data_IF_308322699286
#
_entry.id   IF_308322699286
#
_cell.length_a   1.000
_cell.length_b   1.000
_cell.length_c   1.000
_cell.angle_alpha   90.00
_cell.angle_beta   90.00
_cell.angle_gamma   90.00
#
_symmetry.space_group_name_H-M   'P 1'
#
loop_
_entity.id
_entity.type
_entity.pdbx_description
1 polymer ?
#
# COMPACT_ATOMS: atom_id res chain seq x y z
N UNK A 1 -43.37 49.43 -8.14
CA UNK A 1 -41.64 49.23 -8.98
C UNK A 1 -41.85 47.55 -9.04
N UNK A 2 -42.06 47.68 -10.69
CA UNK A 2 -41.30 47.02 -12.10
C UNK A 2 -40.52 45.83 -11.85
N UNK A 3 -40.22 44.55 -12.36
CA UNK A 3 -40.80 44.70 -14.16
C UNK A 3 -40.75 43.09 -14.67
N UNK A 4 -41.73 43.06 -15.82
CA UNK A 4 -41.77 41.97 -16.82
C UNK A 4 -40.83 40.37 -16.34
N UNK A 5 -41.58 39.12 -16.48
CA UNK A 5 -41.37 38.75 -17.41
C UNK A 5 -40.44 37.56 -17.77
N UNK A 6 -40.21 36.00 -18.14
CA UNK A 6 -40.80 35.88 -19.57
C UNK A 6 -40.47 34.20 -19.93
N UNK A 7 -41.63 33.63 -20.17
CA UNK A 7 -41.68 32.31 -20.99
C UNK A 7 -41.19 30.74 -20.18
N UNK A 8 -41.85 29.48 -20.16
CA UNK A 8 -42.67 29.23 -21.11
C UNK A 8 -41.86 28.08 -22.09
N UNK A 9 -42.03 26.82 -21.62
CA UNK A 9 -42.29 25.66 -22.81
C UNK A 9 -42.37 24.53 -21.93
N UNK A 10 -43.33 23.76 -22.24
CA UNK A 10 -43.10 21.79 -22.25
C UNK A 10 -42.42 20.94 -22.78
N UNK A 11 -42.62 19.90 -22.42
CA UNK A 11 -41.36 18.96 -22.60
C UNK A 11 -41.40 18.01 -23.84
N UNK A 12 -39.90 17.27 -24.34
CA UNK A 12 -40.29 16.48 -24.95
C UNK A 12 -39.39 15.61 -24.36
N UNK A 13 -39.36 14.03 -25.12
CA UNK A 13 -38.88 12.90 -24.37
C UNK A 13 -37.45 12.55 -25.44
N UNK A 14 -36.95 11.73 -25.35
CA UNK A 14 -36.08 10.61 -26.35
C UNK A 14 -34.71 10.92 -25.94
N UNK A 15 -33.58 10.23 -26.12
CA UNK A 15 -33.02 8.93 -26.37
C UNK A 15 -32.33 7.77 -25.59
N UNK A 16 -32.44 6.39 -25.57
CA UNK A 16 -31.54 5.71 -25.11
C UNK A 16 -30.26 5.78 -25.51
N UNK A 17 -29.56 5.89 -24.79
CA UNK A 17 -27.88 5.45 -25.07
C UNK A 17 -27.58 4.96 -24.00
N UNK A 18 -27.61 3.75 -24.10
CA UNK A 18 -26.79 2.39 -23.75
C UNK A 18 -25.17 2.24 -24.47
N UNK A 19 -24.37 3.12 -23.54
CA UNK A 19 -23.13 3.10 -23.63
C UNK A 19 -22.31 2.72 -22.37
N UNK A 20 -22.41 1.28 -22.50
CA UNK A 20 -21.59 0.56 -21.86
C UNK A 20 -20.14 1.13 -21.18
N UNK A 21 -20.09 1.82 -20.29
CA UNK A 21 -18.76 1.98 -19.19
C UNK A 21 -17.80 0.73 -19.22
N UNK A 22 -17.33 0.59 -20.49
CA UNK A 22 -16.09 -0.80 -20.62
C UNK A 22 -14.65 0.03 -19.93
N UNK A 23 -14.58 0.01 -19.24
CA UNK A 23 -13.03 0.16 -18.31
C UNK A 23 -12.95 0.02 -16.57
N UNK A 24 -13.64 -0.86 -16.74
CA UNK A 24 -13.52 -1.99 -15.53
C UNK A 24 -12.06 -3.37 -15.31
N UNK A 25 -11.98 -3.22 -16.66
CA UNK A 25 -10.59 -4.14 -16.98
C UNK A 25 -9.50 -4.06 -16.85
N UNK A 26 -8.86 -2.78 -15.89
CA UNK A 26 -7.78 -2.45 -16.02
C UNK A 26 -7.23 -2.37 -14.20
N UNK A 27 -8.07 -2.63 -13.47
CA UNK A 27 -7.87 -2.33 -11.99
C UNK A 27 -7.56 -3.69 -11.75
N UNK A 28 -8.33 -4.58 -11.71
CA UNK A 28 -8.00 -5.72 -11.47
C UNK A 28 -5.93 -6.49 -11.73
N UNK A 29 -6.23 -6.01 -13.09
CA UNK A 29 -4.99 -6.93 -13.53
C UNK A 29 -3.73 -5.90 -12.67
N UNK A 30 -3.87 -4.69 -12.28
CA UNK A 30 -2.77 -3.93 -11.80
C UNK A 30 -2.60 -4.62 -10.05
N UNK A 31 -3.89 -4.37 -9.76
CA UNK A 31 -3.75 -4.80 -7.97
C UNK A 31 -3.44 -6.39 -7.92
N UNK A 32 -3.82 -7.36 -9.26
CA UNK A 32 -2.88 -8.56 -8.82
C UNK A 32 -1.31 -8.80 -9.38
N UNK A 33 -1.04 -7.96 -10.18
CA UNK A 33 0.87 -8.04 -10.47
C UNK A 33 1.28 -7.36 -9.53
N UNK A 34 0.54 -5.94 -8.66
CA UNK A 34 1.26 -5.28 -7.29
C UNK A 34 1.10 -6.12 -6.60
N UNK A 35 0.16 -7.32 -6.02
CA UNK A 35 0.44 -8.33 -5.20
C UNK A 35 1.60 -9.24 -5.25
N UNK A 36 1.59 -9.79 -7.17
CA UNK A 36 3.06 -10.63 -7.31
C UNK A 36 4.08 -10.34 -6.76
N UNK A 37 4.45 -8.57 -7.10
CA UNK A 37 5.45 -7.85 -6.82
C UNK A 37 5.57 -8.06 -5.38
N UNK A 38 5.00 -7.39 -4.48
CA UNK A 38 5.29 -7.79 -3.33
C UNK A 38 5.16 -9.20 -2.53
N UNK A 39 4.96 -10.04 -2.79
CA UNK A 39 5.65 -11.19 -2.19
C UNK A 39 6.83 -11.55 -2.85
N UNK A 40 7.21 -11.17 -4.50
CA UNK A 40 7.90 -11.30 -4.67
C UNK A 40 9.56 -10.59 -4.09
N UNK A 41 9.19 -9.30 -3.63
CA UNK A 41 10.39 -8.70 -3.13
C UNK A 41 10.27 -9.00 -1.47
N UNK A 42 9.31 -9.24 -0.61
CA UNK A 42 9.47 -9.58 0.43
C UNK A 42 10.24 -10.86 0.57
N UNK A 43 10.31 -11.96 -0.09
CA UNK A 43 10.62 -13.07 -0.22
C UNK A 43 12.42 -12.88 -0.94
N UNK A 44 12.84 -12.05 -1.51
CA UNK A 44 13.72 -11.26 -2.19
C UNK A 44 14.29 -10.54 -0.73
N UNK A 45 13.87 -10.14 -0.25
CA UNK A 45 14.81 -9.09 0.81
C UNK A 45 14.83 -9.76 2.04
N UNK A 46 14.38 -10.97 2.61
CA UNK A 46 14.15 -11.96 3.62
C UNK A 46 15.14 -12.49 3.29
N UNK A 47 15.54 -13.27 2.20
CA UNK A 47 16.70 -14.23 1.48
C UNK A 47 18.08 -13.24 1.81
N UNK A 48 17.77 -12.18 1.62
CA UNK A 48 18.93 -10.99 1.49
C UNK A 48 19.20 -10.07 2.77
N UNK A 49 18.59 -10.35 4.01
CA UNK A 49 18.82 -9.57 5.17
C UNK A 49 18.82 -8.40 5.28
N UNK A 50 17.53 -8.00 4.47
CA UNK A 50 17.20 -6.48 4.15
C UNK A 50 15.70 -6.35 4.63
N UNK A 51 15.05 -6.84 5.50
CA UNK A 51 14.20 -6.67 6.15
C UNK A 51 14.20 -6.31 7.86
N UNK A 52 13.56 -5.19 8.11
CA UNK A 52 13.27 -5.10 9.33
C UNK A 52 11.35 -5.14 9.70
N UNK A 53 11.33 -6.02 10.73
CA UNK A 53 10.37 -6.05 10.66
C UNK A 53 9.75 -6.35 12.34
N UNK A 54 8.21 -5.22 12.59
CA UNK A 54 7.77 -5.24 14.07
C UNK A 54 7.72 -3.48 13.71
N UNK A 55 6.71 -2.85 14.51
CA UNK A 55 6.36 -1.73 14.75
C UNK A 55 7.73 -1.07 15.40
N UNK A 56 8.10 -1.25 16.31
CA UNK A 56 9.18 -0.57 17.19
C UNK A 56 10.30 -0.43 16.39
N UNK A 57 10.53 -1.56 15.88
CA UNK A 57 11.81 -1.67 15.09
C UNK A 57 12.14 -0.96 13.79
N UNK A 58 11.02 -0.52 12.91
CA UNK A 58 10.81 -0.18 12.07
C UNK A 58 10.71 1.50 12.65
N UNK A 59 10.48 2.05 13.49
CA UNK A 59 10.32 3.27 13.73
C UNK A 59 11.54 3.49 14.43
N UNK A 60 12.60 2.25 15.44
CA UNK A 60 13.93 2.75 15.67
C UNK A 60 14.94 2.93 14.09
N UNK A 61 14.59 2.33 13.24
CA UNK A 61 15.45 2.34 11.78
C UNK A 61 15.40 3.88 11.01
N UNK A 62 13.98 4.30 11.23
CA UNK A 62 13.28 5.26 10.78
C UNK A 62 14.19 6.67 11.54
N UNK A 63 14.35 6.83 13.01
CA UNK A 63 14.65 7.59 13.61
C UNK A 63 16.37 7.54 13.40
N UNK A 64 16.67 6.39 13.08
CA UNK A 64 18.36 6.42 12.47
C UNK A 64 18.54 6.94 11.65
N UNK A 65 18.25 6.45 10.15
CA UNK A 65 18.73 6.22 9.12
C UNK A 65 18.10 5.78 8.17
N UNK A 66 16.33 6.57 7.62
CA UNK A 66 15.66 6.81 6.31
C UNK A 66 16.00 6.77 5.37
N UNK A 67 17.27 7.29 4.83
CA UNK A 67 17.67 7.34 3.72
C UNK A 67 17.93 5.63 2.84
N UNK A 68 18.25 4.96 3.79
CA UNK A 68 18.05 3.33 3.76
C UNK A 68 17.34 3.12 3.39
N UNK A 69 15.91 3.24 3.53
CA UNK A 69 14.46 2.91 3.76
C UNK A 69 14.11 3.10 2.11
N UNK A 70 13.68 2.11 1.31
CA UNK A 70 13.36 1.59 -0.02
C UNK A 70 11.91 1.57 0.08
N UNK A 71 11.15 0.95 0.83
CA UNK A 71 9.70 0.20 0.61
C UNK A 71 9.22 0.06 2.32
N UNK A 72 7.86 0.58 2.50
CA UNK A 72 7.21 0.34 4.01
C UNK A 72 5.92 -0.52 3.52
N UNK A 73 5.63 -1.55 4.35
CA UNK A 73 4.42 -2.41 4.48
C UNK A 73 3.66 -2.03 5.86
N UNK A 74 2.43 -1.94 5.44
CA UNK A 74 1.92 -2.35 7.15
C UNK A 74 0.88 -3.71 6.91
N UNK A 75 0.49 -4.09 7.87
CA UNK A 75 -0.02 -4.64 8.24
C UNK A 75 -1.43 -5.01 9.14
N UNK A 76 -2.60 -4.91 8.95
CA UNK A 76 -3.60 -5.60 10.47
C UNK A 76 -4.98 -6.20 9.49
N UNK A 77 -5.32 -7.33 10.41
CA UNK A 77 -6.40 -7.75 10.23
C UNK A 77 -7.46 -7.58 10.73
N UNK A 78 -8.63 -7.34 10.67
CA UNK A 78 -10.03 -7.30 10.95
C UNK A 78 -9.52 -6.86 12.61
N UNK A 79 -9.00 -8.00 13.28
CA UNK A 79 -9.06 -7.88 14.61
C UNK A 79 -7.80 -6.81 15.36
N UNK A 80 -7.04 -5.97 14.46
CA UNK A 80 -6.32 -5.45 14.83
C UNK A 80 -7.05 -3.57 14.79
N UNK A 81 -7.88 -3.42 13.63
CA UNK A 81 -8.72 -2.26 13.81
C UNK A 81 -9.17 -1.56 14.84
N UNK A 82 -9.11 -2.40 15.98
CA UNK A 82 -9.55 -1.80 17.69
C UNK A 82 -8.16 -1.47 18.66
N UNK A 83 -7.31 -1.86 18.32
CA UNK A 83 -5.85 -1.41 18.64
C UNK A 83 -5.97 -0.13 18.65
N UNK A 84 -6.07 0.58 19.68
CA UNK A 84 -5.87 2.01 19.26
C UNK A 84 -4.22 2.52 19.25
N UNK A 85 -3.49 1.88 19.87
CA UNK A 85 -2.13 1.89 20.03
C UNK A 85 -1.58 1.67 18.72
N UNK A 86 -2.06 0.43 17.92
CA UNK A 86 -1.15 0.02 16.79
C UNK A 86 -1.76 0.97 15.72
N UNK A 87 -3.20 1.36 16.05
CA UNK A 87 -3.41 2.85 14.22
C UNK A 87 -2.95 3.79 14.81
N UNK A 88 -2.22 4.18 16.32
CA UNK A 88 -1.50 5.69 16.15
C UNK A 88 -0.26 5.33 15.94
N UNK A 89 0.43 4.26 16.17
CA UNK A 89 1.76 3.62 15.14
C UNK A 89 1.78 3.95 13.55
N UNK A 90 0.27 3.40 13.18
CA UNK A 90 0.44 3.48 12.05
C UNK A 90 0.18 4.95 11.29
N UNK A 91 -0.02 5.77 11.88
CA UNK A 91 -0.87 7.08 11.59
C UNK A 91 0.27 7.75 11.83
N UNK A 92 1.32 7.36 12.44
CA UNK A 92 3.06 8.00 12.67
C UNK A 92 3.76 7.86 11.57
N UNK A 93 4.24 6.33 11.11
CA UNK A 93 4.80 5.89 10.52
C UNK A 93 4.62 6.20 8.85
N UNK A 94 3.00 6.33 8.50
CA UNK A 94 2.70 6.56 7.17
C UNK A 94 3.08 8.06 7.49
N UNK A 95 2.83 8.80 8.03
CA UNK A 95 2.97 10.24 7.86
C UNK A 95 4.62 10.88 7.56
N UNK A 96 5.12 9.79 8.55
CA UNK A 96 7.18 9.37 8.39
C UNK A 96 7.21 9.31 6.71
N UNK A 97 6.57 8.06 6.38
CA UNK A 97 7.05 7.60 4.76
C UNK A 97 6.31 8.73 3.80
N UNK A 98 5.52 9.28 4.30
CA UNK A 98 4.80 10.40 3.49
C UNK A 98 5.91 11.83 3.22
N UNK A 99 6.59 11.94 4.28
CA UNK A 99 7.35 12.78 4.45
C UNK A 99 8.54 12.73 3.69
N UNK A 100 9.04 11.61 3.76
CA UNK A 100 10.50 11.18 3.53
C UNK A 100 10.42 10.56 1.77
N UNK A 101 9.44 10.63 0.81
CA UNK A 101 9.15 9.93 -0.04
C UNK A 101 9.57 8.17 0.22
N UNK A 102 9.09 7.72 1.03
CA UNK A 102 9.71 6.33 1.29
C UNK A 102 7.88 5.74 0.36
N UNK A 103 8.05 4.92 -0.15
CA UNK A 103 6.92 3.74 -0.68
C UNK A 103 6.20 2.84 0.02
N UNK A 104 4.96 3.58 0.43
CA UNK A 104 4.22 2.59 1.55
C UNK A 104 2.90 1.63 0.84
N UNK A 105 2.64 0.63 1.40
CA UNK A 105 1.08 -0.13 1.33
C UNK A 105 0.78 -0.47 2.19
N UNK A 106 -0.54 -0.75 2.10
CA UNK A 106 -1.34 -1.57 3.65
C UNK A 106 -1.51 -3.10 2.64
N UNK A 107 -1.66 -3.23 3.73
CA UNK A 107 -1.99 -5.40 3.26
C UNK A 107 -2.68 -5.83 4.52
N UNK A 108 -4.37 -6.60 4.47
CA UNK A 108 -5.08 -7.32 5.11
C UNK A 108 -5.05 -8.83 5.74
N UNK A 109 -4.01 -8.87 5.28
CA UNK A 109 -3.40 -10.87 5.66
C UNK A 109 -1.83 -11.05 6.43
N UNK A 110 -1.87 -10.97 7.54
CA UNK A 110 -0.39 -11.27 8.85
C UNK A 110 -0.57 -12.60 8.48
N UNK A 111 -1.09 -13.40 8.67
CA UNK A 111 -0.91 -14.87 7.97
C UNK A 111 -0.41 -15.41 6.67
N UNK A 112 -0.74 -14.53 5.80
CA UNK A 112 0.31 -14.63 4.79
C UNK A 112 1.69 -13.95 4.20
N UNK A 113 1.38 -12.79 5.11
CA UNK A 113 2.83 -11.91 5.36
C UNK A 113 3.77 -12.91 5.84
N UNK A 114 3.31 -13.73 6.90
CA UNK A 114 4.39 -14.69 8.05
C UNK A 114 5.15 -15.71 7.21
N UNK A 115 4.11 -16.23 6.34
CA UNK A 115 4.84 -17.51 5.43
C UNK A 115 5.21 -17.01 4.77
N UNK A 116 5.40 -16.03 4.03
CA UNK A 116 6.35 -15.57 3.34
C UNK A 116 7.57 -14.91 3.52
N UNK A 117 7.67 -14.15 4.80
CA UNK A 117 9.02 -13.98 5.99
C UNK A 117 9.19 -14.76 6.50
N UNK A 118 8.82 -16.31 6.86
CA UNK A 118 9.51 -17.63 7.48
C UNK A 118 9.02 -17.19 8.92
N UNK A 119 8.35 -16.23 9.38
CA UNK A 119 7.91 -15.79 11.04
C UNK A 119 7.08 -16.87 11.35
N UNK A 120 6.21 -18.09 10.60
CA UNK A 120 5.53 -19.31 11.40
C UNK A 120 5.99 -19.94 11.50
N UNK A 121 7.33 -21.08 12.20
CA UNK A 121 7.99 -21.82 12.44
C UNK A 121 8.95 -22.26 13.84
N UNK A 122 9.12 -20.63 13.90
CA UNK A 122 10.08 -20.84 14.91
C UNK A 122 9.52 -20.83 16.38
N UNK A 123 9.71 -21.61 17.26
CA UNK A 123 9.04 -21.93 19.03
C UNK A 123 9.32 -20.88 19.99
N UNK A 124 8.96 -19.39 19.43
CA UNK A 124 9.39 -18.53 20.14
C UNK A 124 7.66 -17.66 20.24
N UNK A 125 7.73 -16.65 20.68
CA UNK A 125 6.81 -15.42 21.06
C UNK A 125 6.53 -14.61 19.21
N UNK A 126 5.18 -14.61 19.16
CA UNK A 126 4.55 -14.15 17.63
C UNK A 126 5.61 -12.85 17.42
N UNK A 127 6.32 -13.12 15.91
CA UNK A 127 6.73 -12.03 15.23
C UNK A 127 5.98 -10.89 15.52
N UNK A 128 5.79 -9.43 15.51
CA UNK A 128 5.40 -8.59 15.19
C UNK A 128 5.51 -8.08 13.43
N UNK A 129 4.69 -8.18 12.73
CA UNK A 129 4.77 -8.27 11.26
C UNK A 129 3.63 -6.82 11.17
N UNK A 130 3.35 -6.17 12.00
CA UNK A 130 2.86 -5.07 11.51
C UNK A 130 3.23 -3.99 10.86
N UNK A 131 4.29 -3.51 11.03
CA UNK A 131 5.47 -2.42 9.74
C UNK A 131 6.34 -3.86 9.44
N UNK A 132 6.96 -3.68 7.98
CA UNK A 132 8.12 -4.21 7.05
C UNK A 132 8.31 -3.28 6.71
N UNK A 133 9.80 -3.13 7.13
CA UNK A 133 10.78 -2.51 6.48
C UNK A 133 11.97 -3.10 5.38
N UNK A 134 12.20 -2.67 4.12
CA UNK A 134 12.49 -2.87 3.00
C UNK A 134 14.18 -2.26 2.68
N UNK A 135 15.35 -2.41 3.26
CA UNK A 135 16.11 -1.67 3.21
C UNK A 135 17.19 -1.26 2.01
N UNK A 136 17.95 -0.83 1.22
CA UNK A 136 18.53 -0.60 0.14
C UNK A 136 19.86 -0.82 0.47
N UNK A 137 20.93 -1.81 1.06
CA UNK A 137 21.82 -1.58 1.75
C UNK A 137 23.03 -0.80 0.48
N UNK A 138 22.59 -0.59 -0.15
CA UNK A 138 23.59 0.78 -1.15
C UNK A 138 22.47 1.16 -2.49
N UNK A 139 23.15 2.60 -2.56
CA UNK A 139 22.58 3.21 -3.78
C UNK A 139 22.52 2.71 -4.91
N UNK A 140 23.82 1.87 -5.50
CA UNK A 140 23.77 1.58 -6.63
C UNK A 140 23.76 -0.19 -6.83
N UNK A 141 23.47 -0.89 -6.27
CA UNK A 141 23.68 -2.81 -6.19
C UNK A 141 22.40 -3.30 -6.06
N UNK A 142 21.22 -2.14 -5.81
CA UNK A 142 19.76 -3.14 -5.87
C UNK A 142 18.87 -2.57 -7.24
N UNK A 143 18.90 -3.21 -8.44
CA UNK A 143 17.46 -3.20 -9.12
C UNK A 143 16.57 -4.32 -9.12
N UNK A 144 15.86 -4.28 -7.80
CA UNK A 144 14.56 -4.93 -8.07
C UNK A 144 13.81 -5.01 -9.06
N UNK A 145 13.42 -5.84 -9.53
CA UNK A 145 12.64 -5.94 -10.84
C UNK A 145 10.85 -4.85 -9.95
N UNK A 146 10.43 -6.20 -9.37
CA UNK A 146 9.87 -5.73 -8.07
C UNK A 146 9.39 -4.44 -7.49
N UNK A 147 10.71 -4.08 -7.22
CA UNK A 147 10.43 -2.60 -5.70
C UNK A 147 9.75 -1.53 -7.42
N UNK A 148 10.99 -1.70 -8.54
CA UNK A 148 10.42 -1.02 -9.70
C UNK A 148 8.69 -0.80 -9.72
N UNK A 149 8.25 -1.88 -10.26
CA UNK A 149 6.91 -2.02 -9.96
C UNK A 149 5.71 -1.77 -8.64
N UNK A 150 6.60 -1.63 -7.69
CA UNK A 150 5.62 -1.51 -6.79
C UNK A 150 5.64 0.33 -6.38
N UNK A 151 6.88 0.84 -6.41
CA UNK A 151 7.04 1.94 -6.66
C UNK A 151 6.29 3.10 -8.26
N UNK A 152 6.17 2.28 -8.99
CA UNK A 152 4.98 2.57 -10.15
C UNK A 152 3.80 2.88 -9.78
N UNK A 153 3.37 1.38 -9.28
CA UNK A 153 2.29 1.06 -8.03
C UNK A 153 1.53 2.48 -6.98
N UNK A 154 2.57 2.48 -6.30
CA UNK A 154 2.53 3.81 -5.17
C UNK A 154 2.23 4.85 -6.17
N UNK A 155 3.41 5.43 -6.94
CA UNK A 155 3.13 6.82 -8.42
C UNK A 155 1.46 6.59 -8.54
N UNK A 156 1.11 5.78 -9.19
CA UNK A 156 -0.50 5.52 -10.18
C UNK A 156 -0.86 5.70 -8.84
N UNK A 157 -1.22 5.23 -7.94
CA UNK A 157 -2.16 5.50 -6.70
C UNK A 157 -2.58 6.88 -5.77
N UNK A 158 -0.98 7.81 -6.18
CA UNK A 158 -1.26 8.61 -5.83
C UNK A 158 -1.42 9.60 -6.83
N UNK A 159 -1.59 9.43 -8.10
CA UNK A 159 -2.49 10.05 -8.96
C UNK A 159 -3.85 10.56 -8.84
N UNK A 160 -4.25 9.54 -8.02
CA UNK A 160 -5.82 9.22 -7.47
C UNK A 160 -5.83 9.35 -6.56
N UNK A 161 -5.59 10.38 -5.76
CA UNK A 161 -5.33 10.57 -4.50
C UNK A 161 -5.37 9.35 -3.11
N UNK A 162 -4.84 8.21 -3.67
CA UNK A 162 -4.44 7.36 -3.00
C UNK A 162 -3.54 7.03 -2.30
N UNK A 163 -3.15 8.07 -0.97
CA UNK A 163 -2.27 8.08 -0.68
C UNK A 163 -1.07 6.75 -0.11
N UNK A 164 -1.80 5.76 0.71
CA UNK A 164 -1.51 4.54 1.26
C UNK A 164 -2.61 3.44 0.63
N UNK A 165 -2.07 2.73 -0.14
CA UNK A 165 -3.05 1.69 -1.13
C UNK A 165 -2.54 0.14 -0.93
N UNK A 166 -3.84 -0.43 -0.81
CA UNK A 166 -4.19 -1.42 -0.36
C UNK A 166 -3.43 -2.57 -1.22
N UNK A 167 -2.90 -3.64 -0.99
CA UNK A 167 -2.60 -4.58 -1.97
C UNK A 167 -2.72 -5.96 -1.06
N UNK A 168 -3.90 -6.74 -1.65
CA UNK A 168 -3.90 -8.56 -2.12
C UNK A 168 -2.81 -8.87 -2.06
N UNK A 169 -2.56 -9.89 -1.16
CA UNK A 169 -1.14 -11.07 -1.77
C UNK A 169 -1.92 -12.13 -2.40
N UNK A 170 -1.09 -12.41 -3.24
CA UNK A 170 -1.66 -13.34 -4.13
C UNK A 170 -1.76 -15.17 -3.47
N UNK A 171 -2.24 -16.45 -3.54
CA UNK A 171 -2.33 -16.72 -3.07
C UNK A 171 -0.70 -17.88 -2.98
#
# INVERSE_FOLDING_TARGET
>A
MTLEEIHGQEPMPETSDSATSSSASGGGSRLQSAGKALKELLASSQRRGCLTAGVYESAKLMNVDPDTVAFCVLAADEEDEGDIALQIHFTLIQAFCCENDIDIVRINDIQKLAAIVGAGEEAGEPRDLHCILITNPSEDAWKDPALDKLNLFCEESRNINEWVPNITLPE
#
